data_IF_498937492802
#
_entry.id   IF_498937492802
#
_cell.length_a   1.000
_cell.length_b   1.000
_cell.length_c   1.000
_cell.angle_alpha   90.00
_cell.angle_beta   90.00
_cell.angle_gamma   90.00
#
_symmetry.space_group_name_H-M   'P 1'
#
loop_
_entity.id
_entity.type
_entity.pdbx_description
1 polymer ?
#
# COMPACT_ATOMS: atom_id res chain seq x y z
N UNK A 1 9.20 35.81 30.70
CA UNK A 1 9.56 34.82 29.90
C UNK A 1 8.47 33.78 29.95
N UNK A 2 7.71 33.19 29.16
CA UNK A 2 7.19 32.14 28.82
C UNK A 2 7.85 31.35 28.64
N UNK A 3 6.83 30.52 29.56
CA UNK A 3 7.59 28.77 29.80
C UNK A 3 7.06 28.35 28.79
N UNK A 4 8.68 27.55 27.98
CA UNK A 4 8.33 26.97 27.03
C UNK A 4 7.76 25.49 27.94
N UNK A 5 6.72 24.98 27.44
CA UNK A 5 6.23 23.61 27.86
C UNK A 5 6.72 22.62 27.14
N UNK A 6 8.33 21.86 27.82
CA UNK A 6 8.67 20.92 27.39
C UNK A 6 8.00 19.84 27.18
N UNK A 7 6.90 18.91 26.44
CA UNK A 7 6.27 17.83 26.84
C UNK A 7 7.43 16.86 26.27
N UNK A 8 8.07 16.37 27.39
CA UNK A 8 8.66 15.14 27.42
C UNK A 8 8.15 14.16 26.97
N UNK A 9 8.61 13.19 25.63
CA UNK A 9 7.95 12.47 25.12
C UNK A 9 8.01 11.17 26.21
N UNK A 10 6.84 11.13 26.51
CA UNK A 10 6.23 9.90 27.28
C UNK A 10 6.64 8.63 26.37
N UNK A 11 7.51 7.71 27.07
CA UNK A 11 7.86 6.34 26.09
C UNK A 11 6.72 5.77 25.39
N UNK A 12 6.13 6.19 25.05
CA UNK A 12 5.25 4.90 24.03
C UNK A 12 5.80 3.93 23.39
N UNK A 13 5.12 2.72 24.17
CA UNK A 13 5.90 0.94 23.66
C UNK A 13 6.05 1.53 21.96
N UNK A 14 7.16 1.49 21.24
CA UNK A 14 6.79 1.94 19.51
C UNK A 14 6.33 0.47 19.05
N UNK A 15 5.00 1.62 18.39
CA UNK A 15 4.63 1.14 17.48
C UNK A 15 4.96 0.04 16.41
N UNK A 16 5.46 -0.96 16.60
CA UNK A 16 5.71 -1.43 15.54
C UNK A 16 5.64 -1.51 13.89
N UNK A 17 3.64 -1.08 13.51
CA UNK A 17 3.41 -0.70 12.21
C UNK A 17 3.04 0.57 12.13
N UNK A 18 3.06 1.75 12.29
CA UNK A 18 2.50 3.18 12.07
C UNK A 18 1.70 3.54 10.89
N UNK A 19 0.80 4.02 11.07
CA UNK A 19 -0.25 4.28 9.45
C UNK A 19 1.25 5.47 8.61
N UNK A 20 1.16 5.23 7.60
CA UNK A 20 2.31 6.23 7.21
C UNK A 20 1.87 6.34 5.52
N UNK A 21 2.59 7.66 4.86
CA UNK A 21 2.21 7.44 4.03
C UNK A 21 3.70 8.92 3.29
N UNK A 22 4.39 8.41 2.70
CA UNK A 22 5.73 9.49 1.88
C UNK A 22 5.38 9.40 0.69
N UNK A 23 6.11 10.92 -0.11
CA UNK A 23 6.77 10.62 -1.59
C UNK A 23 7.84 11.62 -1.11
N UNK A 24 8.91 10.84 -2.33
CA UNK A 24 10.06 12.17 -2.12
C UNK A 24 10.00 12.14 -3.69
N UNK A 25 10.73 13.54 -3.95
CA UNK A 25 11.36 13.46 -5.54
C UNK A 25 12.39 14.19 -5.40
N UNK A 26 13.45 13.80 -6.34
CA UNK A 26 14.76 14.60 -6.62
C UNK A 26 14.55 14.77 -8.08
N UNK A 27 15.81 15.38 -8.50
CA UNK A 27 16.35 16.27 -9.95
C UNK A 27 17.20 16.83 -9.63
N UNK A 28 18.26 16.52 -10.48
CA UNK A 28 19.44 17.05 -10.70
C UNK A 28 19.57 17.51 -12.44
N UNK A 29 19.59 18.25 -12.94
CA UNK A 29 20.25 18.69 -14.47
C UNK A 29 21.32 19.43 -14.31
N UNK A 30 22.21 19.29 -15.24
CA UNK A 30 23.48 19.34 -15.40
C UNK A 30 24.15 19.60 -17.13
N UNK A 31 25.05 19.94 -16.88
CA UNK A 31 25.98 20.20 -18.60
C UNK A 31 24.91 21.16 -19.51
N UNK A 32 24.31 21.94 -18.96
CA UNK A 32 23.91 23.30 -19.55
C UNK A 32 24.56 23.74 -20.68
N UNK A 33 24.41 23.76 -21.74
CA UNK A 33 25.07 24.14 -23.21
C UNK A 33 25.67 25.69 -23.00
N UNK A 34 25.04 26.57 -22.47
CA UNK A 34 24.84 28.02 -21.86
C UNK A 34 24.84 28.37 -20.56
N UNK A 35 25.48 29.03 -19.95
CA UNK A 35 25.15 29.57 -19.14
C UNK A 35 23.72 30.55 -18.77
N UNK A 36 23.27 30.24 -17.17
CA UNK A 36 21.60 30.78 -17.15
C UNK A 36 22.10 32.02 -16.87
N UNK A 37 21.52 33.23 -17.32
CA UNK A 37 20.61 34.19 -16.91
C UNK A 37 19.71 34.40 -16.24
N UNK A 38 19.14 34.93 -14.91
CA UNK A 38 17.88 35.64 -14.08
C UNK A 38 17.74 34.02 -13.76
N UNK A 39 18.00 33.38 -12.49
CA UNK A 39 17.57 32.49 -12.05
C UNK A 39 16.72 32.65 -10.72
N UNK A 40 15.67 31.96 -10.27
CA UNK A 40 14.97 31.83 -9.47
C UNK A 40 14.81 30.47 -8.95
N UNK A 41 14.46 30.23 -7.55
CA UNK A 41 14.49 28.91 -6.68
C UNK A 41 13.70 28.85 -5.66
N UNK A 42 12.23 29.31 -5.87
CA UNK A 42 11.46 29.17 -4.79
C UNK A 42 11.16 27.83 -4.29
N UNK A 43 10.80 27.70 -2.96
CA UNK A 43 10.49 26.84 -2.32
C UNK A 43 8.98 26.88 -1.29
N UNK A 44 8.39 26.04 -0.98
CA UNK A 44 7.26 26.18 -0.27
C UNK A 44 6.51 24.45 0.37
N UNK A 45 6.43 24.94 1.40
CA UNK A 45 6.07 23.48 2.41
C UNK A 45 4.81 23.91 3.07
N UNK A 46 3.76 22.76 3.37
CA UNK A 46 3.03 22.69 3.97
C UNK A 46 2.76 21.78 5.25
N UNK A 47 2.36 21.71 6.23
CA UNK A 47 1.81 21.08 7.03
C UNK A 47 0.74 21.22 7.85
N UNK A 48 -0.61 20.06 7.95
CA UNK A 48 -1.54 20.27 8.51
C UNK A 48 -1.42 18.89 9.44
N UNK A 49 -1.55 18.86 10.58
CA UNK A 49 -2.08 17.79 11.90
C UNK A 49 -3.32 18.58 12.50
N UNK A 50 -4.34 17.38 12.06
CA UNK A 50 -5.54 17.50 12.99
C UNK A 50 -6.10 16.28 13.75
N UNK A 51 -6.31 16.21 15.19
CA UNK A 51 -5.95 15.33 15.83
C UNK A 51 -4.98 13.79 16.16
N UNK A 52 -5.24 13.27 17.01
CA UNK A 52 -4.37 12.44 17.09
C UNK A 52 -2.74 12.42 17.53
N UNK A 53 -1.79 11.21 17.45
CA UNK A 53 -0.52 11.69 17.61
C UNK A 53 0.45 11.48 16.26
N UNK A 54 0.30 12.59 15.47
CA UNK A 54 0.88 12.23 14.29
C UNK A 54 2.01 13.47 14.56
N UNK A 55 2.46 12.95 12.98
CA UNK A 55 3.75 13.87 12.77
C UNK A 55 3.88 14.05 10.93
N UNK A 56 4.43 15.26 10.76
CA UNK A 56 3.67 15.55 9.47
C UNK A 56 5.27 16.15 8.82
N UNK A 57 5.50 16.10 7.79
CA UNK A 57 7.09 16.41 7.80
C UNK A 57 7.20 17.15 6.27
N UNK A 58 7.28 18.24 5.65
CA UNK A 58 7.68 18.81 4.31
C UNK A 58 9.22 19.45 4.03
N UNK A 59 9.72 19.44 3.03
CA UNK A 59 11.03 19.51 2.98
C UNK A 59 10.67 20.33 1.91
N UNK A 60 11.90 21.22 1.18
CA UNK A 60 12.23 21.20 -0.24
C UNK A 60 13.06 21.85 -0.15
N UNK A 61 14.05 21.83 -1.42
CA UNK A 61 15.30 22.50 -1.48
C UNK A 61 15.30 22.80 -2.93
N UNK A 62 15.74 23.92 -3.12
CA UNK A 62 15.73 24.23 -5.19
C UNK A 62 17.53 24.63 -4.59
N UNK A 63 18.43 24.65 -5.79
CA UNK A 63 19.48 25.34 -6.65
C UNK A 63 19.85 25.34 -7.59
N UNK A 64 20.54 26.43 -7.96
CA UNK A 64 20.54 26.58 -9.33
C UNK A 64 22.46 27.26 -9.24
N UNK A 65 23.39 26.92 -9.70
CA UNK A 65 24.54 27.26 -10.07
C UNK A 65 25.09 27.42 -11.93
N UNK A 66 25.95 28.34 -11.80
CA UNK A 66 26.31 28.49 -13.11
C UNK A 66 27.90 28.02 -13.44
N UNK A 67 28.41 27.45 -12.08
CA UNK A 67 29.79 27.55 -12.04
C UNK A 67 30.17 26.36 -11.08
N UNK A 68 29.81 25.22 -11.13
CA UNK A 68 29.71 24.12 -12.29
C UNK A 68 28.12 24.36 -12.48
N UNK A 69 27.82 24.44 -13.65
CA UNK A 69 26.57 24.52 -14.47
C UNK A 69 24.98 23.40 -14.34
N UNK A 70 24.40 23.68 -13.01
CA UNK A 70 23.62 22.91 -13.09
C UNK A 70 22.39 23.29 -11.85
N UNK A 71 21.81 22.31 -12.05
CA UNK A 71 20.23 22.71 -11.05
C UNK A 71 20.14 21.36 -10.25
N UNK A 72 19.34 21.50 -8.91
CA UNK A 72 19.12 20.28 -8.30
C UNK A 72 17.47 20.88 -7.68
N UNK A 73 16.88 19.78 -7.71
CA UNK A 73 15.75 20.05 -6.86
C UNK A 73 15.21 18.56 -5.66
N UNK A 74 15.01 18.87 -4.72
CA UNK A 74 14.48 18.16 -3.44
C UNK A 74 13.24 18.72 -2.87
N UNK A 75 12.48 17.36 -3.00
CA UNK A 75 10.81 17.70 -2.41
C UNK A 75 10.50 16.29 -1.39
N UNK A 76 10.30 16.39 -0.19
CA UNK A 76 9.91 15.27 0.68
C UNK A 76 8.48 15.71 1.55
N UNK A 77 7.47 15.09 1.46
CA UNK A 77 6.49 15.00 2.04
C UNK A 77 6.18 13.52 3.43
N UNK A 78 5.96 13.59 3.97
CA UNK A 78 5.60 12.39 5.01
C UNK A 78 4.69 12.81 6.21
N UNK A 79 3.45 12.04 6.14
CA UNK A 79 2.50 11.76 7.49
C UNK A 79 2.76 10.49 7.77
N UNK A 80 3.11 10.64 9.33
CA UNK A 80 3.41 9.11 10.30
C UNK A 80 2.50 9.17 10.72
N UNK A 81 1.24 8.60 11.45
CA UNK A 81 0.31 8.42 12.64
C UNK A 81 0.39 7.15 13.43
N UNK A 82 0.98 7.81 15.01
CA UNK A 82 1.38 7.16 15.71
C UNK A 82 0.00 6.19 16.55
N UNK A 83 -0.76 7.26 16.97
CA UNK A 83 -1.77 7.21 17.80
C UNK A 83 -2.71 7.99 17.98
N UNK A 84 -4.35 7.40 17.84
CA UNK A 84 -5.54 8.02 17.89
C UNK A 84 -6.00 8.00 16.67
N UNK A 85 -7.13 8.65 16.54
CA UNK A 85 -8.07 9.26 15.37
C UNK A 85 -7.59 10.32 14.53
N UNK A 86 -6.65 10.47 13.52
CA UNK A 86 -5.83 11.41 13.26
C UNK A 86 -6.26 11.72 11.60
N UNK A 87 -5.60 13.02 11.06
CA UNK A 87 -5.79 13.58 10.00
C UNK A 87 -4.68 14.52 9.64
N UNK A 88 -3.58 14.08 8.92
CA UNK A 88 -2.90 14.97 8.62
C UNK A 88 -2.51 15.02 7.04
N UNK A 89 -2.45 15.98 6.77
CA UNK A 89 -1.59 16.43 5.07
C UNK A 89 -0.08 17.22 5.57
N UNK A 90 0.52 17.04 4.18
CA UNK A 90 2.01 17.46 3.93
C UNK A 90 2.10 17.44 2.72
N UNK A 91 2.63 18.58 2.26
CA UNK A 91 2.68 18.94 0.74
C UNK A 91 4.23 19.65 0.89
N UNK A 92 5.03 19.63 -0.43
CA UNK A 92 6.24 20.36 -0.38
C UNK A 92 6.50 20.67 -2.13
N UNK A 93 6.96 22.01 -2.42
CA UNK A 93 7.17 22.38 -3.66
C UNK A 93 8.55 22.61 -3.84
N UNK A 94 9.18 22.39 -4.93
CA UNK A 94 10.52 23.15 -5.03
C UNK A 94 10.69 23.55 -6.69
N UNK A 95 11.33 24.30 -6.90
CA UNK A 95 11.21 24.87 -8.16
C UNK A 95 12.49 25.65 -8.30
N UNK A 96 13.38 25.71 -9.56
CA UNK A 96 13.94 26.42 -10.66
C UNK A 96 13.67 26.76 -11.87
N UNK A 97 13.93 28.12 -12.24
CA UNK A 97 13.04 29.07 -12.91
C UNK A 97 14.62 29.40 -13.71
N UNK A 98 15.42 29.49 -14.89
CA UNK A 98 16.45 29.49 -15.57
C UNK A 98 16.19 29.90 -16.61
N UNK A 99 16.68 31.31 -17.21
CA UNK A 99 16.75 31.69 -18.68
C UNK A 99 18.21 31.96 -19.30
N UNK A 100 17.79 31.65 -20.31
CA UNK A 100 19.16 31.33 -20.76
C UNK A 100 19.05 32.02 -22.46
N UNK A 101 19.91 32.75 -23.01
CA UNK A 101 20.17 32.88 -24.55
C UNK A 101 20.72 32.58 -25.25
N UNK A 102 20.21 31.73 -26.63
CA UNK A 102 20.42 30.78 -27.52
C UNK A 102 20.71 31.94 -28.75
N UNK A 103 21.84 31.97 -29.65
CA UNK A 103 22.37 32.68 -30.57
C UNK A 103 21.64 31.89 -31.60
N UNK A 104 21.41 32.37 -32.84
CA UNK A 104 20.84 31.93 -34.18
C UNK A 104 21.94 30.58 -34.83
N UNK A 105 21.47 29.47 -35.42
CA UNK A 105 22.05 27.89 -35.66
C UNK A 105 23.11 27.70 -34.43
N UNK A 106 22.89 28.10 -32.82
CA UNK A 106 23.27 27.71 -31.74
C UNK A 106 22.48 26.53 -30.99
N UNK A 107 23.25 25.30 -30.31
CA UNK A 107 22.18 24.15 -29.83
C UNK A 107 22.26 24.40 -28.29
N UNK A 108 20.93 24.69 -28.30
CA UNK A 108 20.84 24.11 -26.05
C UNK A 108 20.60 23.04 -25.78
N UNK A 109 21.12 22.52 -25.10
CA UNK A 109 21.18 21.07 -24.29
C UNK A 109 21.14 21.10 -22.51
N UNK A 110 21.23 20.27 -22.50
CA UNK A 110 21.32 19.62 -20.89
C UNK A 110 21.26 18.23 -20.94
N UNK A 111 21.77 17.88 -19.58
CA UNK A 111 21.32 16.25 -18.86
C UNK A 111 20.45 16.39 -17.78
N UNK A 112 19.41 15.41 -17.55
CA UNK A 112 18.95 15.69 -16.15
C UNK A 112 18.98 13.80 -15.47
N UNK A 113 18.80 13.74 -14.68
CA UNK A 113 18.35 12.59 -13.40
C UNK A 113 17.25 12.76 -12.94
N UNK A 114 16.53 11.84 -12.66
CA UNK A 114 15.11 12.40 -11.58
C UNK A 114 15.03 11.19 -11.38
N UNK A 115 14.41 10.77 -9.77
CA UNK A 115 14.23 10.15 -9.15
C UNK A 115 12.53 10.26 -8.39
N UNK A 116 12.13 9.53 -8.39
CA UNK A 116 10.71 9.64 -7.30
C UNK A 116 10.30 8.17 -6.59
N UNK A 117 9.83 8.62 -5.21
CA UNK A 117 9.40 7.59 -4.39
C UNK A 117 8.18 7.62 -4.17
N UNK A 118 7.37 6.78 -4.01
CA UNK A 118 5.95 6.95 -3.35
C UNK A 118 5.71 5.83 -2.84
N UNK A 119 5.48 5.89 -1.05
CA UNK A 119 5.21 4.98 -0.50
C UNK A 119 4.00 4.98 0.46
N UNK A 120 3.43 4.49 1.03
CA UNK A 120 2.47 4.15 1.83
C UNK A 120 2.03 3.07 3.00
N UNK A 121 1.81 2.66 4.04
CA UNK A 121 1.57 1.11 4.38
C UNK A 121 0.39 0.95 3.43
N UNK A 122 0.07 -0.56 3.37
CA UNK A 122 -1.14 -1.38 3.34
C UNK A 122 -2.10 -0.60 4.45
N UNK A 123 -3.43 -0.98 3.76
CA UNK A 123 -4.52 -0.31 4.23
C UNK A 123 -5.06 -1.77 4.68
N UNK A 124 -5.54 -2.34 5.53
CA UNK A 124 -6.23 -3.53 6.75
C UNK A 124 -7.37 -2.90 6.11
N UNK A 125 -8.18 -1.54 6.82
CA UNK A 125 -9.48 -1.07 6.94
C UNK A 125 -9.72 -0.16 5.88
N UNK A 126 -10.22 -0.63 4.62
CA UNK A 126 -10.63 0.66 3.99
C UNK A 126 -11.46 1.70 4.35
N UNK A 127 -12.59 1.67 5.40
CA UNK A 127 -13.15 1.96 6.19
C UNK A 127 -12.85 3.35 6.99
N UNK A 128 -11.98 2.21 7.65
CA UNK A 128 -10.71 3.47 9.02
C UNK A 128 -9.66 4.04 8.56
N UNK A 129 -9.50 3.52 7.58
CA UNK A 129 -7.85 4.25 6.91
C UNK A 129 -7.82 4.72 5.55
N UNK A 130 -6.77 6.17 5.49
CA UNK A 130 -6.24 6.16 3.99
C UNK A 130 -5.50 7.35 3.81
N UNK A 131 -4.88 6.46 3.02
CA UNK A 131 -3.60 6.73 3.31
C UNK A 131 -3.06 7.20 1.31
N UNK A 132 -2.39 8.44 1.24
CA UNK A 132 -2.28 8.95 -0.42
C UNK A 132 -1.15 9.12 -0.18
N UNK A 133 -0.02 9.55 -1.19
CA UNK A 133 0.88 9.79 -1.78
C UNK A 133 1.07 10.24 -3.36
N UNK A 134 1.54 11.00 -3.60
CA UNK A 134 1.69 11.72 -4.90
C UNK A 134 2.87 12.24 -4.94
N UNK A 135 3.70 12.37 -6.07
CA UNK A 135 4.81 12.88 -5.92
C UNK A 135 5.00 13.69 -8.05
N UNK A 136 5.59 14.56 -7.98
CA UNK A 136 5.60 15.15 -9.79
C UNK A 136 7.03 15.13 -9.91
N UNK A 137 8.03 15.21 -10.47
CA UNK A 137 8.75 15.81 -11.06
C UNK A 137 8.73 15.89 -12.55
N UNK A 138 9.12 17.57 -12.88
CA UNK A 138 8.87 17.47 -14.64
C UNK A 138 9.81 19.04 -14.81
N UNK A 139 10.05 19.27 -15.96
CA UNK A 139 10.60 20.02 -16.86
C UNK A 139 9.72 20.26 -17.53
N UNK A 140 9.75 22.24 -17.94
CA UNK A 140 9.26 22.81 -19.27
C UNK A 140 10.22 23.50 -19.88
N UNK A 141 10.42 24.01 -21.36
CA UNK A 141 10.99 24.52 -21.89
C UNK A 141 9.91 25.86 -22.47
N UNK A 142 10.28 26.83 -22.07
CA UNK A 142 9.73 27.92 -22.84
C UNK A 142 10.50 29.22 -23.55
N UNK A 143 9.88 29.48 -24.90
CA UNK A 143 10.59 30.77 -25.62
C UNK A 143 9.76 31.29 -24.51
N UNK A 144 10.58 32.60 -24.37
CA UNK A 144 10.56 33.82 -23.34
C UNK A 144 10.86 35.34 -24.18
N UNK A 145 11.64 35.15 -25.51
CA UNK A 145 11.62 36.56 -26.40
C UNK A 145 10.67 37.73 -25.90
N UNK A 146 9.53 36.80 -26.20
CA UNK A 146 8.65 38.13 -25.88
C UNK A 146 7.78 37.29 -24.57
N UNK A 147 7.99 38.33 -22.82
CA UNK A 147 7.70 37.32 -21.62
C UNK A 147 5.78 37.72 -21.53
N UNK A 148 5.19 38.50 -22.17
CA UNK A 148 3.51 38.64 -22.03
C UNK A 148 3.17 37.49 -22.79
N UNK A 149 3.84 36.80 -23.57
CA UNK A 149 2.84 35.36 -24.42
C UNK A 149 4.81 34.36 -25.02
N UNK A 150 4.70 34.05 -23.52
CA UNK A 150 5.90 32.80 -23.65
C UNK A 150 5.01 31.47 -24.16
N UNK A 151 5.89 30.71 -25.07
CA UNK A 151 5.75 29.84 -26.12
C UNK A 151 6.31 28.47 -25.32
N UNK A 152 5.29 27.62 -25.43
CA UNK A 152 5.68 26.11 -24.51
C UNK A 152 6.88 25.40 -26.47
N UNK A 153 7.78 25.32 -26.19
CA UNK A 153 8.68 24.36 -26.56
C UNK A 153 8.60 22.72 -26.65
N UNK A 154 9.28 22.35 -25.13
CA UNK A 154 9.20 20.94 -24.93
C UNK A 154 8.85 21.20 -23.44
N UNK A 155 8.68 19.66 -22.73
CA UNK A 155 8.54 19.24 -21.41
C UNK A 155 8.29 17.63 -21.58
N UNK A 156 9.14 17.13 -20.24
CA UNK A 156 9.14 16.32 -19.37
C UNK A 156 8.49 16.28 -18.47
N UNK A 157 7.96 14.79 -18.01
CA UNK A 157 7.46 15.01 -16.46
C UNK A 157 6.84 13.59 -16.27
N UNK A 158 7.79 13.25 -14.99
CA UNK A 158 7.24 11.60 -14.18
C UNK A 158 6.44 12.26 -13.44
N UNK A 159 4.92 11.77 -13.17
CA UNK A 159 3.99 11.65 -11.87
C UNK A 159 3.64 10.25 -11.43
N UNK A 160 4.07 10.05 -9.79
CA UNK A 160 3.72 8.98 -9.37
C UNK A 160 2.19 9.58 -8.62
N UNK A 161 1.59 8.23 -7.94
CA UNK A 161 0.30 8.27 -7.29
C UNK A 161 0.01 6.78 -6.92
N UNK A 162 -0.26 6.99 -5.17
CA UNK A 162 -0.54 6.11 -4.53
C UNK A 162 -1.99 6.50 -3.92
N UNK A 163 -2.75 5.44 -3.40
CA UNK A 163 -3.67 5.28 -3.19
C UNK A 163 -3.85 4.07 -2.48
N UNK A 164 -3.44 3.62 -0.84
CA UNK A 164 -3.45 2.46 -0.35
C UNK A 164 -5.00 1.85 0.10
N UNK A 165 -5.66 2.50 0.24
CA UNK A 165 -7.08 2.37 0.59
C UNK A 165 -8.04 1.32 -0.86
N UNK A 166 -7.39 1.65 -1.98
CA UNK A 166 -7.91 1.30 -3.45
C UNK A 166 -6.81 0.20 -4.33
N UNK A 167 -6.09 -0.39 -3.41
CA UNK A 167 -4.82 -1.05 -3.86
C UNK A 167 -4.04 -0.44 -5.47
N UNK A 168 -4.42 0.92 -5.72
CA UNK A 168 -3.98 1.92 -6.49
C UNK A 168 -3.14 2.82 -6.75
N UNK A 169 -1.81 1.95 -7.71
CA UNK A 169 -0.54 3.18 -7.34
C UNK A 169 -0.97 3.32 -9.30
N UNK A 170 -0.18 4.54 -9.76
CA UNK A 170 0.04 5.12 -10.87
C UNK A 170 1.36 6.08 -11.19
N UNK A 171 2.18 5.08 -12.16
CA UNK A 171 3.38 6.11 -12.06
C UNK A 171 3.49 6.47 -14.04
N UNK A 172 3.45 7.36 -14.21
CA UNK A 172 3.33 7.67 -15.93
C UNK A 172 4.33 8.40 -16.21
N UNK A 173 5.00 8.72 -17.09
CA UNK A 173 6.12 9.54 -17.73
C UNK A 173 5.25 10.33 -19.30
N UNK A 174 5.38 11.80 -19.21
CA UNK A 174 5.24 12.24 -20.68
C UNK A 174 6.26 13.19 -21.13
N UNK A 175 6.54 12.81 -22.20
CA UNK A 175 7.30 14.03 -22.63
C UNK A 175 6.95 14.39 -24.25
N UNK A 176 7.30 15.73 -24.43
CA UNK A 176 7.30 15.73 -26.12
C UNK A 176 7.60 15.02 -26.60
N UNK A 177 6.79 14.61 -27.87
CA UNK A 177 6.77 13.40 -28.50
C UNK A 177 7.36 13.59 -30.00
N UNK A 178 7.72 15.12 -30.31
CA UNK A 178 8.58 15.93 -31.41
C UNK A 178 9.92 15.44 -31.36
N UNK A 179 10.54 14.37 -32.89
CA UNK A 179 11.55 14.77 -33.10
C UNK A 179 12.81 14.55 -32.31
N UNK A 180 13.29 13.49 -31.63
CA UNK A 180 14.17 13.37 -30.86
C UNK A 180 14.42 14.27 -29.78
N UNK A 181 13.83 14.91 -29.35
CA UNK A 181 15.26 16.22 -28.59
C UNK A 181 15.09 15.76 -27.13
N UNK A 182 14.22 15.31 -27.24
CA UNK A 182 14.28 14.27 -25.45
C UNK A 182 14.89 12.56 -25.87
N UNK A 183 16.05 12.61 -25.17
CA UNK A 183 16.55 11.47 -25.16
C UNK A 183 16.39 10.72 -23.69
N UNK A 184 15.81 9.76 -23.92
CA UNK A 184 16.02 8.42 -22.34
C UNK A 184 16.95 8.07 -22.58
N UNK A 185 18.10 8.00 -21.73
CA UNK A 185 19.46 6.84 -21.24
C UNK A 185 19.01 5.70 -20.41
N UNK A 186 18.46 5.80 -19.51
CA UNK A 186 17.89 4.95 -18.44
C UNK A 186 16.62 4.95 -17.65
N UNK A 187 15.97 4.19 -17.98
CA UNK A 187 14.57 4.49 -17.15
C UNK A 187 14.33 3.07 -16.06
N UNK A 188 14.03 3.27 -15.10
CA UNK A 188 13.29 2.05 -13.96
C UNK A 188 12.43 2.66 -13.44
N UNK A 189 11.47 1.97 -13.78
CA UNK A 189 9.96 2.00 -13.05
C UNK A 189 9.44 0.83 -12.49
N UNK A 190 9.08 0.86 -11.01
CA UNK A 190 8.93 -0.09 -10.25
C UNK A 190 7.58 0.05 -10.04
N UNK A 191 6.31 -0.88 -9.81
CA UNK A 191 5.57 -0.93 -8.43
C UNK A 191 5.08 -2.16 -7.79
N UNK A 192 5.13 -2.33 -6.72
CA UNK A 192 4.70 -3.06 -5.96
C UNK A 192 3.29 -2.06 -4.84
N UNK A 193 2.23 -2.86 -5.26
CA UNK A 193 1.05 -2.77 -4.72
C UNK A 193 0.29 -4.02 -4.15
N UNK A 194 0.52 -5.50 -4.27
CA UNK A 194 0.10 -6.36 -4.19
C UNK A 194 -0.31 -6.90 -2.79
N UNK A 195 -0.31 -6.11 -2.16
CA UNK A 195 -0.92 -6.43 -0.56
C UNK A 195 0.21 -7.75 0.33
N UNK A 196 1.01 -7.81 -0.46
CA UNK A 196 2.23 -9.08 0.84
C UNK A 196 3.27 -8.56 1.46
N UNK A 197 3.52 -7.39 1.93
CA UNK A 197 4.71 -7.07 2.42
C UNK A 197 4.55 -5.65 3.12
N UNK A 198 2.81 -5.49 3.85
CA UNK A 198 2.43 -4.48 4.99
C UNK A 198 3.49 -3.16 3.83
N UNK A 199 3.72 -3.04 2.67
CA UNK A 199 3.89 -1.36 2.29
C UNK A 199 3.59 -1.08 0.69
N UNK A 200 2.41 -0.66 -0.01
CA UNK A 200 2.52 -0.42 -1.29
C UNK A 200 3.59 0.81 -1.60
N UNK A 201 4.17 0.18 -2.88
CA UNK A 201 5.61 1.13 -3.46
C UNK A 201 5.52 1.26 -4.81
N UNK A 202 5.72 2.85 -5.29
CA UNK A 202 5.93 3.16 -6.26
C UNK A 202 7.12 3.58 -6.44
N UNK A 203 8.46 3.34 -7.47
CA UNK A 203 9.51 4.01 -7.51
C UNK A 203 9.91 4.07 -8.94
N UNK A 204 10.62 5.44 -9.74
CA UNK A 204 10.93 5.71 -10.61
C UNK A 204 12.00 6.69 -10.70
N UNK A 205 13.13 6.15 -11.74
CA UNK A 205 14.23 6.83 -11.68
C UNK A 205 14.15 6.96 -13.07
N UNK A 206 14.71 8.15 -13.96
CA UNK A 206 14.87 8.25 -15.29
C UNK A 206 16.22 9.23 -15.47
N UNK A 207 16.68 9.08 -16.19
CA UNK A 207 17.47 9.89 -16.67
C UNK A 207 17.74 9.99 -18.85
N UNK A 208 17.99 11.21 -18.83
CA UNK A 208 18.20 11.36 -20.72
C UNK A 208 19.01 12.93 -20.54
N UNK A 209 19.07 13.57 -21.93
CA UNK A 209 19.49 14.36 -22.36
C UNK A 209 18.44 14.75 -23.34
N UNK A 210 18.06 15.79 -23.50
CA UNK A 210 17.61 17.49 -23.68
C UNK A 210 18.44 17.84 -24.74
N UNK A 211 17.92 18.21 -26.11
CA UNK A 211 19.17 19.15 -27.09
C UNK A 211 17.99 19.39 -28.30
N UNK A 212 18.11 20.80 -28.53
CA UNK A 212 17.53 21.79 -29.78
C UNK A 212 18.42 22.61 -30.36
N UNK A 213 17.98 22.54 -31.53
CA UNK A 213 18.73 23.39 -32.46
C UNK A 213 18.42 24.36 -32.66
N UNK A 214 18.59 26.07 -32.53
CA UNK A 214 17.61 27.14 -32.81
C UNK A 214 18.25 28.18 -34.49
N UNK A 215 16.64 28.24 -35.35
CA UNK A 215 16.91 29.02 -36.37
C UNK A 215 17.58 30.09 -36.27
N UNK A 216 17.20 31.04 -34.95
CA UNK A 216 17.14 32.63 -34.63
C UNK A 216 17.58 32.78 -33.32
N UNK A 217 18.09 33.94 -32.96
CA UNK A 217 18.44 34.23 -31.76
C UNK A 217 16.66 34.27 -30.87
N UNK A 218 17.06 33.61 -29.58
CA UNK A 218 15.77 33.85 -28.75
C UNK A 218 16.51 33.70 -27.31
N UNK A 219 15.05 34.18 -26.54
CA UNK A 219 15.58 33.58 -25.02
C UNK A 219 14.44 32.91 -24.67
N UNK A 220 14.70 31.44 -23.84
CA UNK A 220 14.27 29.93 -23.65
C UNK A 220 14.15 30.84 -22.12
N UNK A 221 13.24 30.29 -21.19
CA UNK A 221 13.19 29.64 -19.97
C UNK A 221 12.92 28.61 -19.37
N UNK A 222 13.86 27.60 -18.70
CA UNK A 222 13.68 26.53 -18.32
C UNK A 222 12.90 26.30 -16.72
N UNK A 223 11.84 25.95 -16.71
CA UNK A 223 11.45 25.38 -15.32
C UNK A 223 11.18 24.70 -15.03
N UNK A 224 12.13 24.19 -14.04
CA UNK A 224 12.34 22.42 -13.50
C UNK A 224 11.50 22.32 -12.03
N UNK A 225 10.11 21.48 -11.83
CA UNK A 225 9.39 21.40 -11.19
C UNK A 225 9.66 19.93 -10.25
N UNK A 226 10.07 20.16 -9.02
CA UNK A 226 9.26 18.96 -8.16
C UNK A 226 8.49 19.06 -6.99
N UNK A 227 7.78 18.37 -6.66
CA UNK A 227 6.28 18.14 -5.84
C UNK A 227 6.27 16.92 -5.53
N UNK A 228 5.94 16.81 -3.66
CA UNK A 228 5.45 15.83 -2.64
C UNK A 228 4.70 15.85 -2.24
N UNK A 229 3.03 15.58 -2.06
CA UNK A 229 2.19 15.48 -1.34
C UNK A 229 1.60 14.11 -0.34
N UNK A 230 1.44 14.16 0.36
CA UNK A 230 0.72 13.52 1.31
C UNK A 230 -0.71 13.62 2.53
N UNK A 231 -1.34 12.58 2.13
CA UNK A 231 -2.57 12.79 3.46
C UNK A 231 -2.81 11.29 3.96
N UNK A 232 -3.17 11.55 5.41
CA UNK A 232 -3.33 10.03 5.74
C UNK A 232 -4.59 10.69 6.54
N UNK A 233 -5.35 9.45 7.11
CA UNK A 233 -6.64 10.18 7.55
C UNK A 233 -7.16 8.37 8.29
N UNK A 234 -6.96 8.09 9.41
CA UNK A 234 -6.99 7.42 10.71
C UNK A 234 -8.33 7.89 11.51
N UNK A 235 -9.11 6.85 11.71
CA UNK A 235 -10.32 6.91 12.55
C UNK A 235 -9.88 5.83 13.48
N UNK A 236 -9.58 6.00 14.48
CA UNK A 236 -9.59 5.63 15.79
C UNK A 236 -10.85 5.85 16.28
N UNK A 237 -11.62 4.52 16.07
CA UNK A 237 -13.21 4.23 16.39
C UNK A 237 -13.17 3.55 17.95
N UNK A 238 -12.63 3.90 18.90
CA UNK A 238 -12.81 3.50 20.59
C UNK A 238 -13.85 4.00 20.60
N UNK A 239 -15.14 3.00 20.38
CA UNK A 239 -16.35 3.05 20.92
C UNK A 239 -17.56 3.19 19.71
N UNK A 240 -18.52 2.93 20.22
CA UNK A 240 -19.56 2.34 19.31
C UNK A 240 -20.12 3.62 18.21
N UNK A 241 -19.68 3.50 17.33
CA UNK A 241 -20.55 4.51 16.37
C UNK A 241 -21.16 3.51 15.70
N UNK A 242 -23.08 3.75 16.60
CA UNK A 242 -24.02 2.78 16.40
C UNK A 242 -23.79 1.48 16.75
N UNK A 243 -24.90 0.94 17.50
CA UNK A 243 -24.63 -0.38 18.04
C UNK A 243 -24.24 -1.83 17.36
N UNK A 244 -23.95 -1.39 15.95
CA UNK A 244 -23.10 -2.74 15.03
C UNK A 244 -21.77 -2.45 14.73
N UNK A 245 -20.87 -1.56 14.85
CA UNK A 245 -19.64 -1.84 14.32
C UNK A 245 -18.52 -1.10 15.16
N UNK A 246 -17.65 -2.02 15.69
CA UNK A 246 -16.53 -1.48 16.15
C UNK A 246 -15.15 -1.60 15.49
N UNK A 247 -14.37 -0.82 15.63
CA UNK A 247 -13.04 -0.58 14.86
C UNK A 247 -12.11 -0.76 16.25
N UNK A 248 -11.46 -1.59 16.14
CA UNK A 248 -9.63 -1.59 17.19
C UNK A 248 -9.01 -0.20 16.80
N UNK A 249 -7.75 -0.35 17.49
CA UNK A 249 -6.45 0.62 17.17
C UNK A 249 -5.83 -0.15 16.89
N UNK A 250 -4.32 0.47 16.90
CA UNK A 250 -3.14 0.23 16.71
C UNK A 250 -2.47 -0.93 17.13
N UNK A 251 -3.04 -0.78 18.78
CA UNK A 251 -2.25 -1.68 19.65
C UNK A 251 -3.47 -3.03 19.54
N UNK A 252 -3.10 -4.28 20.39
CA UNK A 252 -3.83 -5.48 20.97
C UNK A 252 -4.86 -4.97 21.51
N UNK A 253 -5.84 -4.83 21.14
CA UNK A 253 -7.15 -4.53 21.59
C UNK A 253 -8.02 -5.89 21.77
N UNK A 254 -9.09 -5.61 22.94
CA UNK A 254 -9.80 -6.64 23.74
C UNK A 254 -11.13 -6.21 23.28
N UNK A 255 -11.87 -6.45 22.54
CA UNK A 255 -13.29 -6.33 21.94
C UNK A 255 -14.40 -6.98 22.34
N UNK A 256 -15.43 -6.38 22.87
CA UNK A 256 -16.64 -7.66 23.16
C UNK A 256 -18.14 -6.85 22.04
N UNK A 257 -18.63 -7.89 21.35
CA UNK A 257 -19.68 -7.44 20.51
C UNK A 257 -21.03 -7.30 21.97
N UNK A 258 -22.30 -7.60 20.97
CA UNK A 258 -23.42 -7.93 21.69
C UNK A 258 -24.55 -9.27 21.40
N UNK A 259 -25.67 -9.63 21.48
CA UNK A 259 -26.52 -10.56 20.83
C UNK A 259 -27.32 -10.23 19.48
N UNK A 260 -26.65 -9.14 18.64
CA UNK A 260 -27.71 -8.14 17.56
C UNK A 260 -26.16 -8.71 16.49
N UNK A 261 -26.30 -8.48 15.74
CA UNK A 261 -25.34 -8.36 14.23
C UNK A 261 -24.41 -7.61 14.13
N UNK A 262 -22.95 -8.01 14.63
CA UNK A 262 -21.81 -6.74 14.71
C UNK A 262 -20.88 -7.12 13.44
N UNK A 263 -19.64 -5.78 13.13
CA UNK A 263 -18.65 -5.92 12.65
C UNK A 263 -17.94 -5.30 13.45
N UNK A 264 -16.99 -6.27 13.45
CA UNK A 264 -16.00 -5.90 14.76
C UNK A 264 -14.31 -5.65 13.32
N UNK A 265 -13.74 -4.96 13.69
CA UNK A 265 -12.28 -4.80 13.03
C UNK A 265 -10.89 -4.85 13.80
N UNK A 266 -10.13 -5.34 13.91
CA UNK A 266 -9.24 -5.31 15.12
C UNK A 266 -8.07 -4.13 14.77
N UNK A 267 -7.95 -4.43 13.53
CA UNK A 267 -6.75 -3.17 12.80
C UNK A 267 -5.52 -3.91 12.85
N UNK A 268 -4.64 -3.31 13.41
CA UNK A 268 -3.36 -3.40 13.68
C UNK A 268 -2.77 -4.06 15.50
N UNK A 269 -1.65 -4.91 15.57
CA UNK A 269 -1.59 -5.54 16.97
C UNK A 269 -2.54 -7.02 16.93
N UNK A 270 -2.18 -7.36 18.03
CA UNK A 270 -2.57 -9.21 18.90
C UNK A 270 -3.43 -8.84 19.29
N UNK A 271 -5.06 -8.95 18.61
CA UNK A 271 -6.34 -8.80 18.85
C UNK A 271 -7.52 -9.78 19.36
N UNK A 272 -8.02 -9.67 20.31
CA UNK A 272 -9.01 -10.33 21.05
C UNK A 272 -10.32 -9.70 20.69
N UNK A 273 -11.34 -10.41 19.35
CA UNK A 273 -12.65 -9.97 19.17
C UNK A 273 -13.53 -11.06 19.69
N UNK A 274 -14.85 -10.92 20.39
CA UNK A 274 -15.50 -11.99 20.75
C UNK A 274 -17.03 -11.39 20.26
N UNK A 275 -17.62 -11.91 19.50
CA UNK A 275 -18.51 -11.46 18.80
C UNK A 275 -20.29 -11.33 19.51
N UNK A 276 -19.94 -12.96 20.71
CA UNK A 276 -21.16 -13.13 21.08
C UNK A 276 -22.27 -13.80 20.34
N UNK A 277 -23.08 -13.02 19.76
CA UNK A 277 -24.61 -13.62 19.28
C UNK A 277 -24.57 -12.48 18.33
N UNK A 278 -25.39 -13.13 17.37
CA UNK A 278 -25.66 -12.38 15.91
C UNK A 278 -25.31 -13.43 14.72
N UNK A 279 -25.55 -12.38 13.31
CA UNK A 279 -24.62 -12.81 12.65
C UNK A 279 -23.50 -11.72 11.92
N UNK A 280 -22.33 -12.14 12.99
CA UNK A 280 -21.23 -11.51 13.18
C UNK A 280 -20.44 -10.93 11.85
N UNK A 281 -19.74 -9.98 11.87
CA UNK A 281 -18.38 -10.37 10.79
C UNK A 281 -17.57 -9.48 11.84
N UNK A 282 -16.37 -10.39 11.56
CA UNK A 282 -15.10 -10.15 12.47
C UNK A 282 -13.79 -10.22 11.28
N UNK A 283 -13.20 -9.56 11.19
CA UNK A 283 -11.68 -9.04 10.59
C UNK A 283 -10.69 -8.59 11.74
N UNK A 284 -9.45 -9.47 11.94
CA UNK A 284 -8.75 -9.20 12.84
C UNK A 284 -7.47 -8.02 12.71
N UNK A 285 -6.96 -8.70 11.21
CA UNK A 285 -6.09 -7.33 10.41
C UNK A 285 -4.80 -8.03 10.56
N UNK A 286 -3.77 -7.58 11.13
CA UNK A 286 -2.73 -7.36 10.93
C UNK A 286 -2.01 -7.88 12.64
N UNK A 287 -1.01 -9.12 12.37
CA UNK A 287 -0.94 -9.67 13.98
C UNK A 287 -1.85 -10.91 14.09
N UNK A 288 -1.48 -11.30 15.34
CA UNK A 288 -1.94 -12.49 15.54
C UNK A 288 -3.01 -12.82 16.19
N UNK A 289 -3.97 -12.38 15.58
CA UNK A 289 -5.69 -12.57 16.13
C UNK A 289 -6.30 -13.82 17.02
N UNK A 290 -7.07 -13.23 17.14
CA UNK A 290 -8.46 -14.71 18.66
C UNK A 290 -9.44 -14.06 17.68
N UNK A 291 -10.00 -14.51 17.21
CA UNK A 291 -11.37 -14.03 16.74
C UNK A 291 -12.68 -15.15 17.80
N UNK A 292 -13.15 -14.67 17.74
CA UNK A 292 -14.69 -15.86 18.23
C UNK A 292 -15.75 -15.31 18.01
N UNK A 293 -16.61 -16.08 16.68
CA UNK A 293 -17.92 -15.19 16.08
C UNK A 293 -18.95 -15.46 17.77
N UNK A 294 -19.05 -16.70 17.77
CA UNK A 294 -20.42 -16.65 18.82
C UNK A 294 -21.26 -17.77 18.63
N UNK A 295 -22.33 -17.38 18.96
CA UNK A 295 -23.85 -17.96 18.77
C UNK A 295 -24.27 -17.30 16.89
N UNK A 296 -25.00 -18.42 16.22
CA UNK A 296 -25.34 -18.14 14.80
C UNK A 296 -23.91 -17.96 13.55
N UNK A 297 -24.45 -17.54 12.12
CA UNK A 297 -23.76 -17.50 11.34
C UNK A 297 -23.10 -16.28 11.04
N UNK A 298 -21.52 -16.75 11.25
CA UNK A 298 -20.76 -15.82 11.58
C UNK A 298 -19.92 -15.31 10.11
N UNK A 299 -19.08 -14.23 9.89
CA UNK A 299 -18.03 -14.32 8.64
C UNK A 299 -16.67 -13.84 9.88
N UNK A 300 -15.41 -14.79 9.82
CA UNK A 300 -14.49 -14.66 10.51
C UNK A 300 -13.54 -14.45 9.65
N UNK A 301 -12.15 -13.13 9.18
CA UNK A 301 -11.16 -13.06 9.09
C UNK A 301 -10.04 -12.99 9.79
N UNK A 302 -9.02 -13.67 10.19
CA UNK A 302 -8.15 -13.77 10.62
C UNK A 302 -6.88 -12.52 9.96
N UNK A 303 -6.55 -12.53 8.80
CA UNK A 303 -5.83 -11.70 8.10
C UNK A 303 -4.30 -11.84 7.73
N UNK A 304 -3.43 -10.87 8.43
CA UNK A 304 -2.31 -11.19 8.13
C UNK A 304 -1.68 -11.82 9.63
N UNK A 305 -0.88 -12.87 9.28
CA UNK A 305 -0.05 -13.36 11.16
C UNK A 305 -0.95 -14.84 11.03
N UNK A 306 -0.46 -14.76 12.67
CA UNK A 306 -0.84 -16.59 12.98
C UNK A 306 -1.99 -16.57 13.60
N UNK A 307 -3.16 -16.77 13.11
CA UNK A 307 -4.12 -16.49 13.79
C UNK A 307 -4.85 -18.04 14.45
N UNK A 308 -6.47 -17.26 15.93
CA UNK A 308 -6.81 -18.51 15.95
C UNK A 308 -8.47 -18.15 16.14
N UNK A 309 -9.28 -18.44 14.70
CA UNK A 309 -10.91 -18.38 14.29
C UNK A 309 -11.48 -19.34 15.23
N UNK A 310 -12.75 -19.14 15.65
CA UNK A 310 -13.03 -19.86 16.20
C UNK A 310 -14.69 -19.07 15.66
N UNK A 311 -15.66 -20.25 15.17
CA UNK A 311 -17.07 -19.91 14.68
C UNK A 311 -17.91 -19.97 15.67
N UNK A 312 -18.33 -20.88 15.98
CA UNK A 312 -19.38 -21.35 17.35
C UNK A 312 -20.19 -22.28 16.85
N UNK A 313 -21.53 -21.65 17.50
CA UNK A 313 -23.01 -22.28 17.15
C UNK A 313 -23.46 -21.58 16.09
N UNK A 314 -23.44 -21.91 14.67
CA UNK A 314 -23.92 -21.54 13.38
C UNK A 314 -23.46 -22.45 12.18
N UNK A 315 -23.53 -21.72 10.79
CA UNK A 315 -23.21 -22.11 9.98
C UNK A 315 -22.33 -21.11 9.35
N UNK A 316 -21.10 -20.83 9.67
CA UNK A 316 -20.09 -20.04 9.80
C UNK A 316 -18.91 -20.15 8.38
N UNK A 317 -18.64 -18.81 8.58
CA UNK A 317 -17.30 -18.80 7.04
C UNK A 317 -16.12 -18.33 8.08
N UNK A 318 -15.18 -19.17 7.62
CA UNK A 318 -13.64 -18.77 8.56
C UNK A 318 -12.74 -18.92 7.32
N UNK A 319 -11.80 -17.73 7.34
CA UNK A 319 -10.80 -17.43 6.62
C UNK A 319 -9.53 -17.16 7.41
N UNK A 320 -8.41 -17.81 7.27
CA UNK A 320 -7.50 -17.27 7.90
C UNK A 320 -6.65 -16.22 7.76
N UNK A 321 -5.68 -16.23 6.64
CA UNK A 321 -5.42 -15.61 5.43
C UNK A 321 -4.07 -15.97 5.20
N UNK A 322 -3.40 -14.69 5.34
CA UNK A 322 -1.32 -15.05 5.20
C UNK A 322 -0.99 -15.59 6.69
N UNK A 323 -0.14 -16.96 6.93
CA UNK A 323 0.29 -17.51 7.98
C UNK A 323 -0.05 -18.54 8.25
N UNK A 324 0.02 -19.00 9.79
CA UNK A 324 0.24 -19.97 10.24
C UNK A 324 -1.40 -20.04 10.92
N UNK A 325 -2.63 -20.53 10.47
CA UNK A 325 -3.77 -20.07 11.10
C UNK A 325 -4.51 -21.78 12.04
N UNK A 326 -4.96 -21.08 13.36
CA UNK A 326 -5.86 -22.12 13.35
C UNK A 326 -7.35 -22.08 13.62
N UNK A 327 -8.36 -23.03 12.81
CA UNK A 327 -9.77 -22.67 12.69
C UNK A 327 -10.27 -23.81 13.65
N UNK A 328 -11.45 -23.11 13.98
CA UNK A 328 -12.44 -23.95 14.62
C UNK A 328 -13.69 -23.81 14.00
N UNK A 329 -14.47 -24.58 13.30
CA UNK A 329 -16.11 -24.93 13.04
C UNK A 329 -16.81 -24.88 14.22
N UNK A 330 -16.97 -25.13 15.08
CA UNK A 330 -17.70 -26.17 16.21
C UNK A 330 -19.08 -26.43 15.77
N UNK A 331 -20.32 -25.84 15.89
CA UNK A 331 -21.34 -26.55 15.60
C UNK A 331 -22.05 -25.74 14.34
N UNK A 332 -22.47 -26.62 13.54
CA UNK A 332 -22.53 -26.15 12.22
C UNK A 332 -22.57 -27.10 10.66
N UNK A 333 -23.01 -26.26 9.55
CA UNK A 333 -22.18 -26.27 8.40
C UNK A 333 -21.24 -25.29 8.29
N UNK A 334 -20.08 -25.68 8.58
CA UNK A 334 -18.91 -24.39 8.06
C UNK A 334 -18.09 -24.77 7.07
N UNK A 335 -17.72 -23.60 6.56
CA UNK A 335 -16.98 -22.98 5.33
C UNK A 335 -16.22 -22.65 5.58
N UNK A 336 -14.97 -23.38 5.37
CA UNK A 336 -13.14 -22.96 5.60
C UNK A 336 -13.10 -23.01 4.17
N UNK A 337 -12.61 -21.04 3.73
CA UNK A 337 -12.67 -20.71 2.91
C UNK A 337 -10.42 -20.47 2.43
N UNK A 338 -9.96 -20.50 1.17
CA UNK A 338 -9.11 -20.30 1.29
C UNK A 338 -8.57 -19.53 -0.31
N UNK A 339 -7.80 -18.65 -0.67
CA UNK A 339 -7.23 -17.66 -1.54
C UNK A 339 -6.57 -18.05 -1.58
N UNK A 340 -6.33 -18.28 -3.58
CA UNK A 340 -4.78 -18.08 -3.86
C UNK A 340 -3.92 -17.29 -3.39
N UNK A 341 -4.55 -16.17 -3.52
CA UNK A 341 -3.47 -15.24 -3.48
C UNK A 341 -2.78 -14.64 -1.99
N UNK A 342 -3.43 -15.08 -0.79
CA UNK A 342 -3.41 -14.59 0.19
C UNK A 342 -3.93 -15.93 1.31
N UNK A 343 -3.84 -17.20 0.66
CA UNK A 343 -3.54 -18.21 1.72
C UNK A 343 -2.89 -18.95 0.87
N UNK A 344 -2.26 -20.05 2.21
CA UNK A 344 -1.26 -21.42 1.59
C UNK A 344 -0.08 -20.55 0.77
N UNK A 345 0.81 -20.04 1.16
CA UNK A 345 1.71 -19.89 0.41
C UNK A 345 2.50 -20.58 0.77
N UNK A 346 3.99 -20.63 0.42
CA UNK A 346 5.07 -21.36 0.76
C UNK A 346 5.57 -21.35 1.98
N UNK A 347 5.41 -22.72 2.56
CA UNK A 347 6.15 -22.44 4.21
C UNK A 347 4.82 -22.54 5.09
N UNK A 348 3.44 -22.11 5.07
CA UNK A 348 2.48 -22.24 5.78
C UNK A 348 1.81 -23.66 5.72
N UNK A 349 1.10 -23.47 6.95
CA UNK A 349 0.75 -25.06 7.37
C UNK A 349 -0.88 -24.31 8.45
N UNK A 350 -1.92 -24.33 7.90
CA UNK A 350 -3.02 -23.90 8.48
C UNK A 350 -3.91 -24.90 9.32
N UNK A 351 -4.55 -25.56 10.25
CA UNK A 351 -5.28 -26.12 10.95
C UNK A 351 -6.37 -25.77 11.29
N UNK A 352 -6.99 -26.98 10.73
CA UNK A 352 -8.59 -27.22 11.33
C UNK A 352 -8.84 -28.07 11.71
N UNK A 353 -9.18 -27.85 13.24
CA UNK A 353 -9.40 -28.81 14.86
C UNK A 353 -10.31 -29.62 14.75
N UNK A 354 -11.48 -29.20 13.78
CA UNK A 354 -12.79 -30.06 14.43
C UNK A 354 -13.50 -30.06 12.61
N UNK A 355 -12.93 -30.21 11.76
CA UNK A 355 -13.01 -30.70 10.58
C UNK A 355 -14.66 -31.92 10.78
N UNK A 356 -15.99 -31.40 10.43
CA UNK A 356 -17.14 -32.43 10.36
C UNK A 356 -17.01 -32.62 8.77
N UNK A 357 -16.65 -33.90 8.59
CA UNK A 357 -16.84 -34.57 7.22
C UNK A 357 -18.16 -34.60 6.52
N UNK A 358 -19.14 -34.60 7.63
CA UNK A 358 -20.59 -34.92 7.37
C UNK A 358 -21.14 -33.68 6.84
N UNK A 359 -20.46 -31.97 7.32
CA UNK A 359 -21.30 -31.17 7.24
C UNK A 359 -20.06 -29.42 6.77
N UNK A 360 -19.22 -29.83 7.22
CA UNK A 360 -18.29 -28.72 6.81
C UNK A 360 -17.71 -28.93 5.25
N UNK A 361 -17.15 -27.57 4.88
CA UNK A 361 -16.80 -27.82 3.64
C UNK A 361 -15.07 -27.15 3.74
N UNK A 362 -14.84 -27.03 2.80
CA UNK A 362 -13.83 -26.42 2.52
C UNK A 362 -13.70 -25.53 0.81
N UNK A 363 -13.48 -24.62 0.69
CA UNK A 363 -13.72 -23.50 -0.74
C UNK A 363 -11.99 -23.29 -1.16
N UNK A 364 -11.89 -23.59 -2.17
CA UNK A 364 -10.44 -22.68 -2.81
C UNK A 364 -10.75 -22.42 -3.95
N UNK A 365 -10.42 -21.33 -3.71
CA UNK A 365 -10.90 -20.36 -4.48
C UNK A 365 -9.72 -19.62 -5.58
N UNK A 366 -9.95 -19.26 -7.20
CA UNK A 366 -8.77 -19.07 -7.47
C UNK A 366 -7.88 -19.94 -7.92
N UNK A 367 -7.75 -21.13 -7.70
CA UNK A 367 -7.47 -22.19 -8.10
C UNK A 367 -7.44 -22.73 -9.45
N UNK A 368 -8.77 -22.40 -10.01
CA UNK A 368 -9.38 -22.82 -11.34
C UNK A 368 -10.02 -24.14 -11.18
N UNK A 369 -11.12 -24.51 -12.40
CA UNK A 369 -12.09 -25.64 -12.32
C UNK A 369 -10.94 -26.98 -11.81
N UNK A 370 -11.56 -27.49 -10.59
CA UNK A 370 -11.08 -28.57 -9.95
C UNK A 370 -12.02 -29.63 -10.05
N UNK A 371 -12.05 -30.83 -9.91
CA UNK A 371 -12.61 -32.35 -9.72
C UNK A 371 -12.81 -32.99 -8.18
N UNK A 372 -13.37 -32.34 -7.34
CA UNK A 372 -13.39 -33.24 -6.02
C UNK A 372 -12.88 -34.55 -5.88
N UNK A 373 -13.26 -35.35 -7.12
CA UNK A 373 -13.19 -36.56 -7.03
C UNK A 373 -11.54 -36.95 -7.09
N UNK A 374 -11.10 -36.05 -8.25
CA UNK A 374 -9.62 -35.88 -8.72
C UNK A 374 -8.95 -35.84 -7.18
N UNK A 375 -9.16 -34.76 -6.80
CA UNK A 375 -8.46 -34.93 -5.87
C UNK A 375 -8.44 -35.52 -4.45
N UNK A 376 -9.78 -36.25 -3.98
CA UNK A 376 -9.75 -37.66 -3.72
C UNK A 376 -9.47 -39.16 -3.97
N UNK A 377 -8.93 -38.69 -5.20
CA UNK A 377 -8.00 -40.03 -5.36
C UNK A 377 -6.80 -39.87 -5.66
N UNK A 378 -6.25 -38.63 -5.47
CA UNK A 378 -4.46 -38.56 -5.27
C UNK A 378 -4.23 -38.05 -6.86
N UNK A 379 -5.22 -37.43 -8.03
CA UNK A 379 -4.66 -37.71 -9.03
C UNK A 379 -3.60 -36.21 -9.45
N UNK A 380 -2.64 -37.26 -9.95
CA UNK A 380 -1.01 -36.00 -10.03
C UNK A 380 -1.01 -34.68 -10.67
N UNK A 381 -2.19 -34.41 -11.56
CA UNK A 381 -2.23 -33.22 -12.11
C UNK A 381 -3.30 -31.75 -11.48
N UNK A 382 -3.68 -32.28 -10.06
CA UNK A 382 -4.66 -31.63 -9.20
C UNK A 382 -3.13 -30.75 -8.66
N UNK A 383 -3.73 -29.34 -8.96
CA UNK A 383 -2.40 -28.07 -8.39
C UNK A 383 -2.16 -28.23 -6.94
N UNK A 384 -3.47 -29.60 -5.68
CA UNK A 384 -3.43 -30.05 -4.64
C UNK A 384 -3.22 -31.75 -4.37
N UNK A 385 -2.81 -32.34 -3.05
CA UNK A 385 -2.33 -33.33 -2.98
C UNK A 385 -2.97 -33.45 -1.57
N UNK A 386 -3.63 -34.89 -1.19
CA UNK A 386 -4.29 -34.94 -0.41
C UNK A 386 -4.09 -36.26 0.40
N UNK A 387 -3.16 -36.36 1.83
CA UNK A 387 -2.90 -37.75 2.04
C UNK A 387 -3.32 -38.13 3.74
N UNK A 388 -3.45 -39.06 3.83
CA UNK A 388 -3.09 -39.32 5.60
C UNK A 388 -1.74 -39.27 6.09
N UNK A 389 -1.64 -38.29 7.45
CA UNK A 389 -0.87 -38.19 8.45
C UNK A 389 -1.02 -38.84 9.38
N UNK A 390 0.05 -38.85 10.63
CA UNK A 390 -0.12 -39.27 12.03
C UNK A 390 -1.46 -38.44 12.33
N UNK A 391 -1.34 -37.50 12.11
CA UNK A 391 -2.49 -35.89 12.55
C UNK A 391 -3.87 -36.23 12.56
N UNK A 392 -3.66 -35.87 10.91
CA UNK A 392 -5.03 -36.20 10.24
C UNK A 392 -4.99 -35.84 8.42
N UNK A 393 -5.97 -35.46 8.28
CA UNK A 393 -5.59 -35.63 6.18
C UNK A 393 -4.64 -33.88 5.94
N UNK A 394 -3.81 -34.32 5.19
CA UNK A 394 -2.92 -33.08 5.03
C UNK A 394 -3.27 -32.76 3.56
N UNK A 395 -3.77 -31.29 2.94
CA UNK A 395 -3.97 -31.23 1.96
C UNK A 395 -2.67 -30.23 1.88
N UNK A 396 -1.63 -30.09 0.02
CA UNK A 396 -0.69 -29.63 -0.03
C UNK A 396 -1.40 -28.86 -1.30
N UNK A 397 -0.61 -27.72 -1.48
CA UNK A 397 -1.10 -26.64 -2.48
C UNK A 397 0.49 -27.24 -3.30
N UNK A 398 0.38 -26.87 -4.70
CA UNK A 398 1.64 -26.88 -5.79
C UNK A 398 2.61 -25.61 -5.18
N UNK A 399 2.26 -24.46 -4.51
CA UNK A 399 2.53 -23.64 -4.15
C UNK A 399 3.17 -23.89 -2.89
N UNK A 400 2.95 -24.93 -2.76
CA UNK A 400 4.15 -25.32 -1.03
C UNK A 400 3.22 -24.85 0.45
N UNK A 401 2.43 -24.18 0.20
CA UNK A 401 1.60 -24.36 1.63
C UNK A 401 0.39 -25.39 1.93
N UNK A 402 0.09 -25.67 3.06
CA UNK A 402 -0.57 -26.62 3.14
C UNK A 402 -1.92 -26.55 4.62
N UNK A 403 -2.75 -27.22 4.35
CA UNK A 403 -4.00 -27.57 5.57
C UNK A 403 -4.32 -28.81 6.17
N UNK A 404 -4.00 -28.77 7.49
CA UNK A 404 -4.28 -30.15 7.78
C UNK A 404 -5.61 -30.10 8.83
N UNK A 405 -6.26 -31.21 8.35
CA UNK A 405 -7.63 -31.60 9.11
C UNK A 405 -7.58 -32.57 10.18
N UNK A 406 -7.12 -32.16 11.51
CA UNK A 406 -6.65 -32.81 12.75
C UNK A 406 -7.41 -33.59 12.90
N UNK A 407 -7.51 -35.04 13.66
CA UNK A 407 -7.99 -35.88 13.53
C UNK A 407 -8.93 -36.73 12.32
N UNK A 408 -8.99 -36.14 10.94
CA UNK A 408 -9.64 -36.52 10.31
C UNK A 408 -8.90 -37.56 9.26
N UNK A 409 -9.36 -38.70 8.50
CA UNK A 409 -8.87 -39.05 7.92
C UNK A 409 -9.48 -39.57 5.82
N UNK A 410 -8.54 -39.31 5.63
CA UNK A 410 -8.76 -39.28 3.47
C UNK A 410 -10.52 -39.80 3.61
N UNK A 411 -10.45 -41.81 3.83
CA UNK A 411 -11.66 -41.90 3.81
C UNK A 411 -12.65 -41.90 4.49
N UNK A 412 -12.47 -40.31 5.17
CA UNK A 412 -13.99 -40.30 5.88
C UNK A 412 -14.03 -38.76 4.90
N UNK A 413 -14.11 -38.39 3.84
CA UNK A 413 -13.97 -37.17 2.88
C UNK A 413 -15.20 -37.63 1.74
N UNK A 414 -15.70 -36.69 1.45
CA UNK A 414 -16.58 -37.17 0.18
C UNK A 414 -16.21 -35.90 -0.56
N UNK A 415 -16.44 -36.06 -1.99
CA UNK A 415 -16.85 -34.69 -2.88
C UNK A 415 -17.55 -33.30 -2.25
N UNK A 416 -18.13 -33.56 -1.47
CA UNK A 416 -19.22 -32.23 -1.22
C UNK A 416 -18.61 -31.80 -0.16
N UNK A 417 -17.29 -32.14 0.55
CA UNK A 417 -16.77 -31.51 1.18
C UNK A 417 -15.54 -30.58 0.35
N UNK A 418 -15.54 -30.48 -0.80
CA UNK A 418 -14.79 -29.85 -1.40
C UNK A 418 -15.52 -28.40 -2.29
N UNK A 419 -15.37 -27.36 -2.15
CA UNK A 419 -16.11 -26.33 -3.62
C UNK A 419 -14.64 -26.09 -4.36
N UNK A 420 -14.74 -25.23 -5.76
CA UNK A 420 -13.64 -24.49 -6.15
C UNK A 420 -14.31 -23.98 -7.02
N UNK A 421 -13.43 -22.21 -7.01
CA UNK A 421 -14.01 -21.29 -7.74
C UNK A 421 -13.02 -21.06 -8.33
#
# INVERSE_FOLDING_TARGET
>A
MPNTLFLQPISSPDNPNPNYASATGGAVFSNYSQAGSDFLTPTDTDTLVNQGVTVAIANAEAVFSNDPNFSALFTESSVISLEGASQANSSSEAKVIASFSVAKNETFSFDFATDLQIEAKEIENRRAEYNHAQGKISFLILETSDTKKPKVLDFFGMNGKLISADRKGDLKLRYSPHQNRITINDQNLTRDIDGNNNKDLLTGAVSGHYERKFNHDLKITVVELSTSETKLKQDTLIGQLGSDVTYGTIWNDLTFGNSAPNKMYGSLGDDQLYAQGGDDILEGGSGNDKLDGGDKNDKIYGGDGNDTLIGGPGDDTLVGGIGNDVMRGNQGKDLFLFHKDDSLLTGELDIIKDFKADKAQIKLQGWGTMNASDLLQGIATSPFQIADTSDGTLLSSSFGGKVLLEGVKVNQLNVGNFLFS
#
